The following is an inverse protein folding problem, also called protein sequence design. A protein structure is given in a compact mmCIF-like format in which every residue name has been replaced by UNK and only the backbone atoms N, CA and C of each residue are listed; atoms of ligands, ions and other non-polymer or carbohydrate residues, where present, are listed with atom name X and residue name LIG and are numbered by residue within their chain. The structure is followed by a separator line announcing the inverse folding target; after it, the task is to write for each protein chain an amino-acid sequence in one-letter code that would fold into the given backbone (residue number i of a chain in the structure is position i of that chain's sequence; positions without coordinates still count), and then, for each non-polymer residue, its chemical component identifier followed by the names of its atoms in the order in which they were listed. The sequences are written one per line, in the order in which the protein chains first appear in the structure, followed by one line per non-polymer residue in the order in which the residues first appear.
data_IF_193124950300
#
_entry.id   IF_193124950300
#
_cell.length_a   1.000
_cell.length_b   1.000
_cell.length_c   1.000
_cell.angle_alpha   90.00
_cell.angle_beta   90.00
_cell.angle_gamma   90.00
#
_symmetry.space_group_name_H-M   'P 1'
#
loop_
_entity.id
_entity.type
_entity.pdbx_description
1 polymer ?
#
# COMPACT_ATOMS: atom_id res chain seq x y z
N UNK A 1 15.64 -18.65 -4.21
CA UNK A 1 15.87 -17.81 -3.64
C UNK A 1 15.65 -16.49 -4.43
N UNK A 2 14.27 -16.00 -4.50
CA UNK A 2 13.58 -14.69 -5.15
C UNK A 2 12.59 -14.26 -4.05
N UNK A 3 12.25 -14.62 -2.83
CA UNK A 3 10.96 -13.24 -2.24
C UNK A 3 11.37 -12.21 -1.61
N UNK A 4 12.40 -11.96 -1.33
CA UNK A 4 13.32 -10.80 -0.86
C UNK A 4 13.01 -9.16 -1.84
N UNK A 5 13.58 -9.71 -2.84
CA UNK A 5 13.29 -8.07 -3.65
C UNK A 5 12.12 -7.76 -3.85
N UNK A 6 10.60 -8.43 -3.96
CA UNK A 6 9.82 -8.18 -4.16
C UNK A 6 8.50 -7.15 -2.84
N UNK A 7 9.16 -7.65 -1.70
CA UNK A 7 8.58 -7.04 -0.58
C UNK A 7 9.38 -5.73 -0.55
N UNK A 8 10.73 -5.62 -0.49
CA UNK A 8 11.55 -4.28 -0.43
C UNK A 8 10.95 -3.37 -1.33
N UNK A 9 10.76 -3.91 -2.79
CA UNK A 9 9.70 -2.52 -3.84
C UNK A 9 8.60 -2.33 -3.15
N UNK A 10 7.35 -3.14 -2.55
CA UNK A 10 6.41 -2.87 -2.33
C UNK A 10 6.07 -1.35 -0.72
N UNK A 11 7.16 -1.71 0.05
CA UNK A 11 7.54 -1.06 1.08
C UNK A 11 7.86 0.17 1.08
N UNK A 12 8.72 0.15 -0.45
CA UNK A 12 9.59 1.51 -1.12
C UNK A 12 7.92 2.40 -1.69
N UNK A 13 7.47 1.75 -2.45
CA UNK A 13 6.12 2.60 -2.84
C UNK A 13 5.10 2.78 -1.58
N UNK A 14 5.35 2.24 -0.58
CA UNK A 14 4.03 2.39 0.36
C UNK A 14 4.75 3.71 1.10
N UNK A 15 6.22 3.85 1.17
CA UNK A 15 7.23 4.63 1.66
C UNK A 15 6.92 6.09 1.33
N UNK A 16 7.07 5.77 -0.11
CA UNK A 16 6.86 6.81 -0.79
C UNK A 16 5.61 7.71 -1.02
N UNK A 17 4.82 7.46 -0.98
CA UNK A 17 3.25 7.43 -1.18
C UNK A 17 2.76 8.30 0.52
N UNK A 18 3.36 7.55 1.19
CA UNK A 18 3.08 8.45 2.52
C UNK A 18 3.86 9.60 2.92
N UNK A 19 5.33 9.94 2.32
CA UNK A 19 6.01 10.75 2.62
C UNK A 19 5.22 11.55 1.88
N UNK A 20 4.98 11.45 0.73
CA UNK A 20 5.15 12.83 -0.23
C UNK A 20 3.44 12.92 -0.78
N UNK A 21 2.52 12.49 -0.06
CA UNK A 21 1.13 12.06 -0.11
C UNK A 21 0.72 11.67 -1.42
N UNK A 22 1.22 10.61 -2.12
CA UNK A 22 0.95 10.47 -3.09
C UNK A 22 -0.15 9.75 -3.55
N UNK A 23 -1.33 9.33 -4.21
CA UNK A 23 -2.33 8.34 -4.72
C UNK A 23 -1.70 6.85 -5.00
N UNK A 24 -1.75 6.05 -4.81
CA UNK A 24 -1.55 5.01 -5.22
C UNK A 24 -2.45 3.69 -5.44
N UNK A 25 -2.20 2.66 -5.92
CA UNK A 25 -3.36 1.56 -6.46
C UNK A 25 -2.76 0.20 -5.66
N UNK A 26 -3.89 -0.29 -4.81
CA UNK A 26 -3.68 -1.50 -3.96
C UNK A 26 -3.74 -2.90 -4.56
N UNK A 27 -3.26 -3.67 -4.52
CA UNK A 27 -4.18 -5.08 -4.82
C UNK A 27 -4.11 -6.29 -4.29
N UNK A 28 -5.16 -6.42 -3.08
CA UNK A 28 -5.61 -7.33 -2.38
C UNK A 28 -4.40 -8.86 -2.47
N UNK A 29 -4.28 -9.77 -1.75
CA UNK A 29 -3.83 -10.76 -2.12
C UNK A 29 -5.05 -11.92 -1.95
N UNK A 30 -6.32 -12.14 -1.74
CA UNK A 30 -7.32 -12.64 -1.53
C UNK A 30 -8.63 -12.40 -2.61
N UNK A 31 -8.46 -10.81 -3.06
CA UNK A 31 -9.18 -10.64 -4.15
C UNK A 31 -8.96 -10.06 -5.44
N UNK A 32 -9.35 -9.95 -6.00
CA UNK A 32 -9.34 -9.07 -7.58
C UNK A 32 -9.78 -7.37 -7.53
N UNK A 33 -10.16 -7.28 -6.40
CA UNK A 33 -10.28 -5.73 -5.57
C UNK A 33 -8.94 -5.03 -5.96
N UNK A 34 -9.21 -3.99 -6.17
CA UNK A 34 -8.13 -2.74 -5.94
C UNK A 34 -8.66 -1.41 -5.62
N UNK A 35 -7.88 -1.27 -4.30
CA UNK A 35 -8.06 0.04 -3.50
C UNK A 35 -7.40 1.01 -4.31
N UNK A 36 -7.62 2.48 -4.40
CA UNK A 36 -7.40 3.35 -4.65
C UNK A 36 -7.36 4.50 -3.50
N UNK A 37 -5.85 5.03 -3.07
CA UNK A 37 -6.33 6.11 -2.29
C UNK A 37 -4.91 6.81 -1.85
N UNK A 38 -4.51 7.96 -0.90
CA UNK A 38 -3.52 8.43 -0.46
C UNK A 38 -3.20 7.85 0.71
N UNK A 39 -2.21 7.53 1.09
CA UNK A 39 -1.79 6.72 2.30
C UNK A 39 -1.49 8.07 3.67
N UNK A 40 -2.71 7.81 4.96
CA UNK A 40 -2.89 8.65 5.60
C UNK A 40 -2.12 8.62 6.80
N UNK A 41 -2.09 6.87 6.95
CA UNK A 41 -1.32 6.40 8.25
C UNK A 41 -0.34 4.72 7.69
N UNK A 42 0.61 4.74 7.92
CA UNK A 42 1.94 4.00 7.41
C UNK A 42 2.58 3.45 8.97
N UNK A 43 2.31 1.90 9.09
CA UNK A 43 3.07 1.63 9.65
C UNK A 43 4.52 0.48 9.41
N UNK A 44 5.34 0.81 9.59
CA UNK A 44 6.10 0.04 8.91
C UNK A 44 7.22 -1.34 9.38
N UNK A 45 6.31 -1.17 11.01
CA UNK A 45 6.40 -2.59 11.50
C UNK A 45 6.16 -3.77 10.83
N UNK A 46 4.60 -3.69 10.49
CA UNK A 46 3.99 -4.71 10.00
C UNK A 46 3.19 -4.16 8.40
N UNK A 47 4.64 -3.56 7.62
CA UNK A 47 4.08 -3.07 6.41
C UNK A 47 2.49 -2.93 6.01
N UNK A 48 2.18 -2.00 7.12
CA UNK A 48 0.70 -1.93 6.87
C UNK A 48 0.14 -0.31 6.60
N UNK A 49 -0.88 0.09 6.33
CA UNK A 49 -1.37 1.42 6.29
C UNK A 49 -3.09 1.70 6.16
N UNK A 50 -3.55 2.67 6.13
CA UNK A 50 -4.61 3.60 5.96
C UNK A 50 -4.80 4.31 4.75
N UNK A 51 -5.64 4.51 4.08
CA UNK A 51 -6.55 5.38 2.86
C UNK A 51 -7.28 5.95 3.61
N UNK A 52 -6.95 7.57 2.95
CA UNK A 52 -8.01 8.41 3.34
C UNK A 52 -9.59 8.49 2.26
N UNK A 53 -9.82 7.73 1.78
CA UNK A 53 -10.79 7.68 1.51
C UNK A 53 -10.80 6.21 1.68
N UNK A 54 -10.72 5.23 1.86
CA UNK A 54 -10.76 3.78 2.67
C UNK A 54 -11.89 4.02 3.82
N UNK A 55 -13.53 3.66 3.56
CA UNK A 55 -14.61 3.60 4.62
C UNK A 55 -14.25 2.69 5.78
N UNK A 56 -13.05 1.43 5.77
CA UNK A 56 -13.29 1.29 7.30
C UNK A 56 -11.83 1.45 8.04
N UNK A 57 -12.31 1.53 8.89
CA UNK A 57 -10.87 2.10 10.20
C UNK A 57 -9.83 1.00 10.22
N UNK A 58 -10.07 0.09 9.60
CA UNK A 58 -9.02 -1.11 9.76
C UNK A 58 -7.94 -0.80 8.52
N UNK A 59 -6.48 -1.03 9.32
CA UNK A 59 -5.49 -0.99 8.82
C UNK A 59 -5.47 -2.08 7.57
N UNK A 60 -4.86 -1.55 6.02
CA UNK A 60 -4.35 -2.95 4.93
C UNK A 60 -3.21 -3.39 5.22
N UNK A 61 -3.00 -4.86 4.98
CA UNK A 61 -2.32 -5.65 5.61
C UNK A 61 -2.16 -6.64 5.49
N UNK A 62 -3.34 -6.92 4.28
CA UNK A 62 -3.16 -8.11 3.00
C UNK A 62 -3.22 -7.89 1.66
N UNK A 63 -2.18 -7.03 1.52
CA UNK A 63 -1.87 -7.23 -0.10
C UNK A 63 -0.49 -7.90 -0.73
N UNK A 64 -0.58 -7.73 -2.13
CA UNK A 64 0.26 -8.27 -2.50
C UNK A 64 1.54 -7.34 -3.85
N UNK A 65 0.67 -6.15 -4.11
CA UNK A 65 0.96 -4.89 -4.71
C UNK A 65 0.68 -3.41 -4.37
N UNK A 66 1.64 -2.83 -4.53
CA UNK A 66 0.81 -1.27 -4.32
C UNK A 66 1.93 -0.72 -5.52
N UNK A 67 1.39 0.17 -5.94
CA UNK A 67 1.77 1.15 -7.16
C UNK A 67 1.13 2.24 -7.14
N UNK A 68 1.88 3.40 -7.58
CA UNK A 68 1.69 5.00 -7.76
C UNK A 68 0.69 4.87 -8.64
N UNK A 69 -0.14 5.72 -8.27
CA UNK A 69 -1.29 6.00 -9.50
C UNK A 69 -0.62 7.54 -9.93
N UNK A 70 0.35 7.40 -11.21
CA UNK A 70 1.14 8.60 -11.27
C UNK A 70 -0.17 9.01 -12.21
N UNK A 71 -0.52 10.71 -12.47
CA UNK A 71 -0.91 11.17 -13.54
C UNK A 71 -0.76 10.92 -14.83
#
# INVERSE_FOLDING_TARGET
MKKKQRSEQIAAVLVYSYLEAKPLVVKFTHTTNQVHGTIVRYDPHHESFWLDDWPYPEKLDDFTEARLLEE
#
